data_IF_038284914848
#
_entry.id   IF_038284914848
#
_cell.length_a   1.000
_cell.length_b   1.000
_cell.length_c   1.000
_cell.angle_alpha   90.00
_cell.angle_beta   90.00
_cell.angle_gamma   90.00
#
_symmetry.space_group_name_H-M   'P 1'
#
loop_
_entity.id
_entity.type
_entity.pdbx_description
1 polymer ?
#
# COMPACT_ATOMS: atom_id res chain seq x y z
N UNK A 1 16.91 16.18 1.00
CA UNK A 1 17.17 17.35 2.15
C UNK A 1 16.23 18.38 2.38
N UNK A 2 16.37 18.97 1.70
CA UNK A 2 15.59 20.35 1.38
C UNK A 2 14.08 19.98 2.12
N UNK A 3 13.35 18.78 2.37
CA UNK A 3 12.27 18.59 2.45
C UNK A 3 12.18 17.86 4.17
N UNK A 4 13.06 17.91 4.92
CA UNK A 4 13.38 17.14 6.06
C UNK A 4 13.59 15.46 6.13
N UNK A 5 13.35 15.11 5.20
CA UNK A 5 13.27 13.60 4.86
C UNK A 5 15.06 12.89 5.22
N UNK A 6 14.88 12.18 6.08
CA UNK A 6 16.00 11.51 6.54
C UNK A 6 15.84 10.02 5.60
N UNK A 7 15.15 9.45 5.50
CA UNK A 7 15.38 8.14 4.99
C UNK A 7 13.74 8.12 4.09
N UNK A 8 14.15 7.89 2.81
CA UNK A 8 13.14 7.07 1.80
C UNK A 8 12.70 6.00 1.17
N UNK A 9 11.51 5.71 1.59
CA UNK A 9 11.46 4.13 1.14
C UNK A 9 11.21 4.11 -0.54
N UNK A 10 11.92 3.89 -1.49
CA UNK A 10 11.56 3.63 -3.12
C UNK A 10 11.19 2.31 -3.13
N UNK A 11 10.17 2.52 -4.02
CA UNK A 11 8.48 2.20 -4.29
C UNK A 11 8.31 2.22 -5.98
N UNK A 12 8.03 1.38 -6.88
CA UNK A 12 7.70 1.18 -8.18
C UNK A 12 5.66 2.16 -8.07
N UNK A 13 6.58 3.14 -8.55
CA UNK A 13 4.69 3.86 -9.21
C UNK A 13 4.37 3.13 -10.21
N UNK A 14 2.84 2.90 -9.70
CA UNK A 14 2.37 2.54 -10.98
C UNK A 14 2.60 3.35 -12.35
N UNK A 15 3.18 2.76 -13.48
CA UNK A 15 3.39 3.22 -14.58
C UNK A 15 2.07 2.97 -15.51
N UNK A 16 1.45 4.19 -15.59
CA UNK A 16 0.28 4.51 -16.36
C UNK A 16 -0.31 3.53 -16.99
N UNK A 17 0.45 2.75 -18.02
CA UNK A 17 0.55 1.64 -18.82
C UNK A 17 1.14 0.12 -18.29
N UNK A 18 1.60 0.75 -17.10
CA UNK A 18 1.50 -0.60 -16.11
C UNK A 18 2.18 -1.60 -16.79
N UNK A 19 2.27 -2.68 -16.03
CA UNK A 19 2.20 -4.15 -16.71
C UNK A 19 1.29 -4.37 -17.45
N UNK A 20 0.31 -3.96 -17.33
CA UNK A 20 -0.93 -4.21 -18.04
C UNK A 20 -1.01 -4.47 -19.50
N UNK A 21 -1.21 -5.60 -20.11
CA UNK A 21 -0.71 -6.06 -21.47
C UNK A 21 0.34 -6.38 -21.69
N UNK A 22 1.18 -6.04 -21.01
CA UNK A 22 2.16 -6.59 -21.29
C UNK A 22 2.47 -8.08 -21.21
N UNK A 23 3.17 -8.96 -22.23
CA UNK A 23 4.00 -9.98 -21.75
C UNK A 23 4.50 -10.10 -20.37
N UNK A 24 4.14 -11.61 -19.59
CA UNK A 24 4.40 -11.70 -18.67
C UNK A 24 5.71 -11.48 -18.39
N UNK A 25 6.89 -12.03 -19.29
CA UNK A 25 8.24 -11.56 -19.37
C UNK A 25 9.15 -10.76 -18.97
N UNK A 26 8.33 -9.49 -20.46
CA UNK A 26 8.37 -8.64 -20.28
C UNK A 26 8.17 -7.56 -18.82
N UNK A 27 7.27 -8.20 -18.06
CA UNK A 27 6.89 -7.58 -17.13
C UNK A 27 7.71 -7.84 -15.70
N UNK A 28 8.19 -9.49 -16.28
CA UNK A 28 9.12 -9.59 -14.71
C UNK A 28 10.81 -9.27 -15.30
N UNK A 29 11.29 -8.90 -16.41
CA UNK A 29 12.30 -7.94 -16.67
C UNK A 29 12.42 -6.76 -16.08
N UNK A 30 11.61 -5.69 -16.30
CA UNK A 30 11.07 -4.57 -15.28
C UNK A 30 11.35 -4.87 -14.31
N UNK A 31 10.55 -5.56 -13.38
CA UNK A 31 10.03 -5.86 -11.76
C UNK A 31 11.87 -6.19 -11.37
N UNK A 32 12.45 -7.31 -12.41
CA UNK A 32 14.02 -6.79 -12.04
C UNK A 32 15.03 -6.08 -11.76
N UNK A 33 15.02 -5.96 -13.20
CA UNK A 33 15.94 -4.31 -13.07
C UNK A 33 15.23 -3.39 -12.23
N UNK A 34 13.82 -2.94 -11.86
CA UNK A 34 13.73 -2.17 -10.34
C UNK A 34 14.63 -2.85 -9.45
N UNK A 35 14.30 -3.94 -8.88
CA UNK A 35 15.06 -4.73 -8.18
C UNK A 35 16.74 -3.97 -8.08
N UNK A 36 17.46 -4.31 -8.79
CA UNK A 36 18.89 -4.05 -9.07
C UNK A 36 18.98 -3.00 -8.77
N UNK A 37 18.31 -1.74 -9.64
CA UNK A 37 18.58 -0.60 -9.60
C UNK A 37 18.06 0.06 -8.04
N UNK A 38 17.13 -0.56 -7.34
CA UNK A 38 16.75 -0.06 -5.70
C UNK A 38 17.71 -0.81 -4.63
N UNK A 39 18.59 -1.50 -4.98
CA UNK A 39 19.13 -2.11 -4.46
C UNK A 39 20.67 -1.23 -4.55
N UNK A 40 20.60 -0.95 -6.00
CA UNK A 40 22.13 -0.32 -5.70
C UNK A 40 21.44 1.32 -5.21
N UNK A 41 20.97 1.58 -5.22
CA UNK A 41 20.83 2.92 -4.67
C UNK A 41 20.50 3.25 -2.92
N UNK A 42 20.26 1.69 -3.02
CA UNK A 42 20.27 1.53 -1.08
C UNK A 42 21.87 1.64 -0.50
N UNK A 43 22.71 0.26 -1.72
CA UNK A 43 24.10 0.34 -1.61
C UNK A 43 24.89 1.64 -1.61
N UNK A 44 24.48 2.14 -2.72
CA UNK A 44 25.16 3.65 -2.78
C UNK A 44 24.99 4.98 -2.03
N UNK A 45 23.88 4.51 -1.48
CA UNK A 45 23.20 5.86 -0.23
C UNK A 45 22.83 5.75 1.08
N UNK A 46 24.27 4.71 1.76
CA UNK A 46 23.72 3.80 2.91
C UNK A 46 22.86 5.03 4.20
N UNK A 47 21.45 4.57 4.71
CA UNK A 47 20.62 4.75 5.54
C UNK A 47 19.92 5.87 4.83
N UNK A 48 19.64 6.66 4.05
CA UNK A 48 19.15 7.08 2.53
C UNK A 48 17.69 6.76 2.24
N UNK A 49 18.37 5.55 1.46
CA UNK A 49 16.90 4.73 0.52
C UNK A 49 16.58 3.21 1.46
N UNK A 50 15.77 3.07 1.74
CA UNK A 50 14.95 1.56 1.80
C UNK A 50 14.07 1.45 0.83
N UNK A 51 13.86 0.07 0.28
CA UNK A 51 13.51 -0.82 -0.75
C UNK A 51 12.00 -1.41 -0.92
N UNK A 52 10.97 -0.95 -0.95
CA UNK A 52 9.90 -2.06 -1.05
C UNK A 52 10.02 -2.98 -2.94
N UNK A 53 10.45 -3.96 -2.81
CA UNK A 53 10.79 -4.57 -3.78
C UNK A 53 9.47 -4.54 -4.79
N UNK A 54 9.56 -4.84 -6.01
CA UNK A 54 7.79 -4.76 -7.47
C UNK A 54 7.82 -5.78 -7.24
N UNK A 55 6.47 -6.06 -7.67
CA UNK A 55 5.92 -7.01 -7.74
C UNK A 55 5.04 -7.03 -9.56
N UNK A 56 4.59 -7.60 -10.23
CA UNK A 56 3.56 -7.39 -11.81
C UNK A 56 2.41 -8.39 -10.93
N UNK A 57 2.57 -8.64 -10.30
CA UNK A 57 1.04 -9.59 -9.75
C UNK A 57 0.03 -9.94 -11.37
N UNK A 58 0.70 -10.15 -12.62
CA UNK A 58 0.21 -10.82 -13.76
C UNK A 58 0.20 -12.22 -13.96
N UNK A 59 1.84 -12.46 -13.75
CA UNK A 59 2.18 -14.23 -13.69
C UNK A 59 2.54 -14.46 -11.89
N UNK A 60 2.23 -15.39 -11.57
CA UNK A 60 2.11 -16.12 -10.09
C UNK A 60 3.03 -16.50 -9.74
N UNK A 61 3.33 -17.44 -10.76
CA UNK A 61 4.95 -17.90 -10.59
C UNK A 61 6.17 -17.03 -10.59
N UNK A 62 5.96 -16.11 -11.74
CA UNK A 62 7.12 -15.30 -11.96
C UNK A 62 6.69 -13.91 -10.24
N UNK A 63 5.84 -13.92 -10.16
CA UNK A 63 5.40 -12.79 -8.73
C UNK A 63 6.12 -13.93 -7.49
N UNK A 64 6.31 -14.85 -7.40
CA UNK A 64 6.49 -15.58 -6.23
C UNK A 64 8.48 -15.52 -6.11
N UNK A 65 8.60 -16.04 -7.57
CA UNK A 65 10.64 -15.94 -7.73
C UNK A 65 10.89 -14.85 -7.37
N UNK A 66 10.18 -13.83 -8.09
CA UNK A 66 10.74 -12.28 -7.63
C UNK A 66 10.24 -11.84 -6.21
N UNK A 67 9.50 -12.28 -5.18
CA UNK A 67 9.60 -11.76 -4.01
C UNK A 67 10.58 -12.48 -3.41
N UNK A 68 11.05 -14.01 -3.45
CA UNK A 68 12.31 -14.41 -3.27
C UNK A 68 13.75 -13.59 -3.39
N UNK A 69 13.59 -13.22 -4.57
CA UNK A 69 14.77 -12.46 -5.37
C UNK A 69 14.78 -10.96 -4.31
N UNK A 70 13.47 -10.53 -4.34
CA UNK A 70 13.72 -9.37 -3.69
C UNK A 70 14.26 -9.60 -2.29
N UNK A 71 13.68 -10.40 -1.27
CA UNK A 71 13.46 -10.32 0.18
C UNK A 71 14.91 -11.00 0.51
N UNK A 72 15.19 -11.73 -0.67
CA UNK A 72 16.56 -12.90 -0.06
C UNK A 72 18.34 -12.36 -0.78
N UNK A 73 17.70 -12.27 -1.71
CA UNK A 73 18.80 -11.48 -2.29
C UNK A 73 19.53 -10.08 -2.62
N UNK A 74 18.23 -9.04 -2.71
CA UNK A 74 18.37 -7.74 -2.31
C UNK A 74 18.24 -7.20 -1.46
N UNK A 75 17.15 -8.28 -0.28
CA UNK A 75 16.92 -7.93 0.88
C UNK A 75 16.54 -6.02 1.33
N UNK A 76 14.94 -6.28 0.39
CA UNK A 76 14.25 -5.26 0.67
C UNK A 76 13.84 -5.30 1.74
N UNK A 77 13.24 -4.22 1.99
CA UNK A 77 12.70 -4.22 3.89
C UNK A 77 11.02 -4.72 3.51
N UNK A 78 10.27 -5.42 2.36
CA UNK A 78 9.26 -4.97 1.79
C UNK A 78 9.07 -5.41 0.62
N UNK A 79 7.26 -6.04 0.51
CA UNK A 79 7.12 -6.13 -0.68
C UNK A 79 6.18 -4.74 -1.66
N UNK A 80 6.62 -3.99 -2.74
CA UNK A 80 5.38 -3.50 -3.53
C UNK A 80 4.80 -4.00 -4.24
N UNK A 81 3.50 -3.36 -4.53
CA UNK A 81 2.09 -4.19 -5.24
C UNK A 81 1.23 -3.02 -5.53
N UNK A 82 0.16 -3.11 -6.97
CA UNK A 82 -0.44 -2.88 -7.02
C UNK A 82 -2.23 -3.43 -6.65
N UNK A 83 -2.72 -2.02 -6.27
CA UNK A 83 -4.22 -2.12 -5.88
C UNK A 83 -4.81 -3.00 -6.78
N UNK A 84 -5.02 -3.10 -7.91
CA UNK A 84 -5.42 -4.29 -8.91
C UNK A 84 -4.14 -4.61 -10.30
N UNK A 85 -4.27 -5.82 -10.57
CA UNK A 85 -3.73 -6.48 -11.75
C UNK A 85 -4.62 -7.21 -12.42
N UNK A 86 -4.45 -6.72 -13.87
CA UNK A 86 -5.14 -7.62 -15.23
C UNK A 86 -6.40 -7.74 -14.69
N UNK A 87 -7.21 -6.97 -14.20
CA UNK A 87 -8.72 -7.01 -13.87
C UNK A 87 -9.25 -7.80 -12.60
N UNK A 88 -7.84 -7.96 -11.44
CA UNK A 88 -8.39 -8.94 -10.55
C UNK A 88 -7.76 -7.89 -9.34
N UNK A 89 -8.12 -8.06 -8.30
CA UNK A 89 -7.94 -7.38 -7.18
C UNK A 89 -7.31 -8.55 -5.73
N UNK A 90 -6.37 -8.07 -5.23
CA UNK A 90 -5.32 -8.79 -4.19
C UNK A 90 -6.18 -10.16 -3.27
N UNK A 91 -7.84 -9.61 -3.09
CA UNK A 91 -8.30 -11.02 -2.63
C UNK A 91 -8.78 -11.78 -3.52
N UNK A 92 -8.50 -12.06 -5.08
CA UNK A 92 -8.65 -13.09 -5.56
C UNK A 92 -7.91 -14.33 -5.57
N UNK A 93 -8.48 -15.47 -5.32
CA UNK A 93 -8.01 -16.40 -4.65
C UNK A 93 -6.76 -16.97 -5.98
N UNK A 94 -6.51 -16.20 -7.21
CA UNK A 94 -5.12 -16.16 -7.93
C UNK A 94 -4.54 -16.67 -6.89
N UNK A 95 -3.89 -15.09 -5.92
CA UNK A 95 -2.94 -14.67 -5.43
C UNK A 95 -2.63 -15.30 -3.95
N UNK A 96 -3.49 -16.35 -3.45
CA UNK A 96 -3.41 -17.33 -2.56
C UNK A 96 -1.77 -17.34 -2.39
N UNK A 97 -1.34 -18.54 -3.47
CA UNK A 97 0.25 -18.51 -2.97
C UNK A 97 0.86 -17.77 -2.23
N UNK A 98 1.28 -16.49 -3.17
CA UNK A 98 1.67 -15.26 -3.01
C UNK A 98 1.53 -14.78 -1.62
N UNK A 99 0.59 -15.00 -1.00
CA UNK A 99 -0.02 -14.14 0.44
C UNK A 99 0.79 -15.19 1.49
N UNK A 100 0.48 -16.61 1.03
CA UNK A 100 0.86 -17.50 2.25
C UNK A 100 2.27 -17.55 2.19
N UNK A 101 3.19 -17.41 0.95
CA UNK A 101 4.54 -17.27 0.86
C UNK A 101 4.79 -15.79 1.78
N UNK A 102 4.35 -14.86 1.52
CA UNK A 102 4.36 -14.04 2.16
C UNK A 102 4.30 -13.57 3.72
N UNK A 103 2.91 -14.45 3.93
CA UNK A 103 2.52 -14.45 5.35
C UNK A 103 3.55 -15.26 6.25
N UNK A 104 4.06 -16.41 5.38
CA UNK A 104 5.21 -17.09 6.30
C UNK A 104 6.39 -16.19 6.68
N UNK A 105 6.69 -15.16 5.79
CA UNK A 105 7.75 -14.35 5.69
C UNK A 105 7.26 -13.47 6.64
N UNK A 106 6.54 -13.01 7.31
CA UNK A 106 5.64 -12.00 7.88
C UNK A 106 5.92 -10.62 7.04
N UNK A 107 6.32 -10.72 6.35
CA UNK A 107 6.62 -9.42 4.99
C UNK A 107 5.71 -8.23 5.18
N UNK A 108 6.10 -7.19 4.61
CA UNK A 108 5.38 -5.99 4.79
C UNK A 108 5.24 -5.62 3.13
N UNK A 109 3.92 -5.55 2.78
CA UNK A 109 2.74 -5.82 1.54
C UNK A 109 2.65 -4.24 1.55
N UNK A 110 2.95 -3.26 0.93
CA UNK A 110 2.86 -1.90 0.62
C UNK A 110 1.91 -1.82 -0.87
N UNK A 111 0.58 -1.34 -0.68
CA UNK A 111 -0.04 -0.98 -2.14
C UNK A 111 -0.37 0.05 -2.60
N UNK A 112 0.06 0.38 -3.88
CA UNK A 112 0.16 1.89 -4.47
C UNK A 112 -0.68 1.40 -5.46
N UNK A 113 -1.73 2.38 -5.39
CA UNK A 113 -3.07 2.07 -6.65
C UNK A 113 -2.39 3.18 -8.20
N UNK A 114 -2.24 2.33 -9.18
CA UNK A 114 -2.89 2.12 -10.58
C UNK A 114 -4.30 3.20 -10.95
N UNK A 115 -4.06 3.69 -11.94
CA UNK A 115 -5.61 4.02 -12.30
C UNK A 115 -5.73 3.00 -13.06
N UNK A 116 -6.98 2.39 -12.64
CA UNK A 116 -7.45 1.07 -13.33
C UNK A 116 -7.99 0.91 -14.94
N UNK A 117 -7.91 0.05 -15.29
CA UNK A 117 -8.68 -0.01 -17.01
C UNK A 117 -9.96 -0.11 -16.37
N UNK A 118 -10.58 0.00 -15.98
CA UNK A 118 -12.23 0.22 -16.09
C UNK A 118 -12.40 1.47 -16.35
N UNK A 119 -11.46 2.73 -15.64
CA UNK A 119 -12.47 3.70 -15.52
C UNK A 119 -11.17 4.88 -15.67
N UNK A 120 -9.75 4.29 -16.11
CA UNK A 120 -9.06 5.55 -16.82
C UNK A 120 -9.82 5.97 -17.69
N UNK A 121 -11.11 5.69 -18.77
CA UNK A 121 -11.54 6.66 -19.60
C UNK A 121 -12.30 6.98 -19.21
N UNK A 122 -13.37 6.98 -18.10
CA UNK A 122 -13.49 8.07 -17.64
C UNK A 122 -13.66 9.45 -17.44
N UNK A 123 -14.20 10.53 -18.15
CA UNK A 123 -13.75 11.78 -17.94
C UNK A 123 -15.21 12.84 -16.80
N UNK A 124 -14.28 12.91 -16.14
CA UNK A 124 -15.53 13.52 -15.19
C UNK A 124 -15.17 15.19 -15.34
N UNK A 125 -14.24 15.48 -16.46
CA UNK A 125 -14.09 16.78 -16.66
C UNK A 125 -13.15 17.58 -17.47
N UNK A 126 -13.32 18.66 -18.45
CA UNK A 126 -12.14 18.76 -19.16
C UNK A 126 -10.70 18.61 -18.09
N UNK A 127 -9.98 18.90 -18.61
CA UNK A 127 -8.36 18.30 -17.90
C UNK A 127 -8.25 17.57 -16.44
N UNK A 128 -9.40 17.35 -16.05
CA UNK A 128 -9.33 16.86 -15.14
C UNK A 128 -8.62 15.22 -15.10
N UNK A 129 -7.54 14.86 -14.20
CA UNK A 129 -6.34 13.73 -13.79
C UNK A 129 -7.50 12.99 -13.47
N UNK A 130 -7.62 11.78 -13.98
CA UNK A 130 -8.28 10.66 -13.29
C UNK A 130 -7.95 9.96 -12.48
N UNK A 131 -6.68 10.10 -12.02
CA UNK A 131 -5.82 9.36 -10.51
C UNK A 131 -6.49 10.24 -9.29
N UNK A 132 -7.12 11.58 -9.10
CA UNK A 132 -8.18 12.43 -8.42
C UNK A 132 -8.64 11.46 -7.64
N UNK A 133 -9.43 10.74 -8.12
CA UNK A 133 -10.50 9.96 -7.91
C UNK A 133 -10.00 8.28 -8.18
N UNK A 134 -9.78 8.02 -9.43
CA UNK A 134 -9.49 6.60 -9.38
C UNK A 134 -9.17 6.02 -8.71
N UNK A 135 -7.47 5.94 -8.65
CA UNK A 135 -6.49 5.88 -7.53
C UNK A 135 -7.31 5.39 -6.32
N UNK A 136 -7.67 6.09 -5.50
CA UNK A 136 -8.31 5.99 -4.11
C UNK A 136 -9.69 5.21 -4.29
N UNK A 137 -10.09 5.43 -4.96
CA UNK A 137 -11.16 4.53 -5.19
C UNK A 137 -11.01 2.75 -5.88
N UNK A 138 -9.91 2.75 -6.44
CA UNK A 138 -9.56 1.39 -6.82
C UNK A 138 -8.43 0.93 -4.99
N UNK A 139 -7.59 1.80 -4.64
CA UNK A 139 -7.26 1.49 -3.13
C UNK A 139 -8.31 0.76 -2.30
N UNK A 140 -9.32 1.59 -2.37
CA UNK A 140 -10.24 1.41 -1.17
C UNK A 140 -11.08 -0.14 -1.44
N UNK A 141 -11.20 -0.61 -3.45
CA UNK A 141 -11.42 -1.95 -3.69
C UNK A 141 -10.55 -3.23 -3.06
N UNK A 142 -8.91 -2.74 -3.33
CA UNK A 142 -8.27 -3.29 -3.00
C UNK A 142 -8.46 -4.26 -1.42
N UNK A 143 -8.93 -2.99 -0.91
CA UNK A 143 -9.17 -3.18 0.53
C UNK A 143 -10.45 -4.25 0.50
N UNK A 144 -11.73 -3.92 0.54
CA UNK A 144 -12.87 -4.54 -0.07
C UNK A 144 -12.65 -5.66 -0.40
N UNK A 145 -11.96 -6.26 -1.39
CA UNK A 145 -11.55 -7.24 -2.12
C UNK A 145 -10.48 -8.59 -1.08
N UNK A 146 -9.70 -7.91 -0.04
CA UNK A 146 -8.77 -8.21 0.89
C UNK A 146 -9.60 -8.77 2.05
N UNK A 147 -10.54 -8.05 2.25
CA UNK A 147 -11.70 -8.04 3.41
C UNK A 147 -12.73 -9.39 2.85
N UNK A 148 -13.58 -9.37 1.93
CA UNK A 148 -14.56 -10.32 1.19
C UNK A 148 -14.37 -11.27 1.12
N UNK A 149 -12.67 -11.73 0.45
CA UNK A 149 -12.27 -12.71 0.14
C UNK A 149 -11.54 -13.25 1.57
N UNK A 150 -11.88 -13.17 2.94
CA UNK A 150 -10.89 -13.63 4.16
C UNK A 150 -9.22 -13.43 3.94
N UNK A 151 -9.15 -12.47 3.18
CA UNK A 151 -7.32 -12.93 3.06
C UNK A 151 -6.70 -11.79 4.14
N UNK A 152 -7.51 -10.95 5.04
CA UNK A 152 -7.00 -10.31 5.96
C UNK A 152 -7.08 -11.28 7.12
N UNK A 153 -8.46 -11.87 7.41
CA UNK A 153 -8.00 -12.94 8.24
C UNK A 153 -7.39 -13.98 8.22
N UNK A 154 -6.98 -14.71 6.79
CA UNK A 154 -5.73 -15.87 6.68
C UNK A 154 -4.40 -15.41 7.00
N UNK A 155 -4.37 -14.00 6.56
CA UNK A 155 -2.86 -14.19 6.28
C UNK A 155 -2.36 -13.01 7.51
N UNK A 156 -2.78 -13.32 8.31
CA UNK A 156 -2.38 -12.43 9.76
C UNK A 156 -0.73 -11.70 9.89
N UNK A 157 0.31 -12.29 9.69
CA UNK A 157 1.30 -11.81 9.56
C UNK A 157 1.89 -11.10 8.72
N UNK A 158 1.36 -11.00 7.89
CA UNK A 158 1.49 -9.80 6.59
C UNK A 158 0.99 -8.63 7.32
N UNK A 159 2.17 -7.63 7.08
CA UNK A 159 1.93 -6.28 7.24
C UNK A 159 1.15 -5.57 6.16
N UNK A 160 0.15 -5.67 6.17
CA UNK A 160 -0.94 -4.68 5.35
C UNK A 160 -0.39 -3.26 5.21
N UNK A 161 0.10 -2.61 4.23
CA UNK A 161 0.53 -1.30 4.60
C UNK A 161 -0.03 -0.64 2.88
N UNK A 162 -1.24 0.38 3.06
CA UNK A 162 -1.78 0.68 2.15
C UNK A 162 -2.01 2.64 1.62
N UNK A 163 -1.13 2.67 0.75
CA UNK A 163 -0.56 3.88 -0.11
C UNK A 163 -2.73 5.02 0.27
N UNK A 164 -2.51 6.30 0.19
CA UNK A 164 -3.64 7.54 0.39
C UNK A 164 -4.49 7.14 1.36
N UNK A 165 -4.34 7.05 2.29
CA UNK A 165 -4.91 6.50 3.46
C UNK A 165 -6.00 5.43 3.26
N UNK A 166 -5.55 4.25 2.16
CA UNK A 166 -6.51 3.21 2.11
C UNK A 166 -7.61 3.74 1.39
N UNK A 167 -7.36 5.56 0.35
CA UNK A 167 -8.45 5.59 -0.02
C UNK A 167 -9.67 5.82 0.51
N UNK A 168 -10.74 5.89 -0.28
CA UNK A 168 -12.27 6.15 0.68
C UNK A 168 -12.33 5.21 2.24
N UNK A 169 -11.57 4.01 2.29
CA UNK A 169 -11.85 2.84 2.86
C UNK A 169 -12.20 3.66 4.64
N UNK A 170 -11.28 4.58 5.24
CA UNK A 170 -11.66 4.89 6.17
C UNK A 170 -13.24 6.28 6.16
N UNK A 171 -13.92 5.93 5.38
CA UNK A 171 -15.05 6.79 5.23
C UNK A 171 -16.05 5.99 4.72
N UNK A 172 -15.62 4.70 4.57
CA UNK A 172 -17.07 3.63 4.18
C UNK A 172 -16.73 2.78 5.07
N UNK A 173 -15.96 2.54 6.07
CA UNK A 173 -15.91 1.90 6.99
C UNK A 173 -17.02 1.34 7.19
N UNK A 174 -18.13 1.83 8.47
CA UNK A 174 -19.06 1.71 8.63
C UNK A 174 -20.29 1.14 7.50
N UNK A 175 -20.18 1.55 6.25
CA UNK A 175 -20.83 0.53 5.58
C UNK A 175 -20.39 -0.53 5.22
N UNK A 176 -18.92 -1.06 4.85
CA UNK A 176 -18.37 -2.25 5.31
C UNK A 176 -19.34 -3.23 6.18
N UNK A 177 -19.24 -2.50 7.42
CA UNK A 177 -19.70 -3.06 8.35
C UNK A 177 -20.84 -3.54 8.12
N UNK A 178 -21.81 -2.78 7.66
CA UNK A 178 -23.20 -2.65 7.84
C UNK A 178 -23.75 -4.15 6.84
N UNK A 179 -23.06 -3.96 5.23
CA UNK A 179 -23.22 -4.66 4.46
C UNK A 179 -22.50 -6.20 4.46
N UNK A 180 -21.40 -5.82 5.88
CA UNK A 180 -21.19 -7.35 5.90
C UNK A 180 -21.74 -8.30 6.91
N UNK A 181 -22.49 -6.85 7.72
CA UNK A 181 -22.75 -7.90 9.10
C UNK A 181 -23.97 -9.28 9.45
N UNK A 182 -24.53 -9.55 8.30
CA UNK A 182 -25.36 -10.70 7.61
C UNK A 182 -24.85 -11.65 7.29
N UNK A 183 -23.49 -11.37 6.70
CA UNK A 183 -22.40 -12.33 5.89
C UNK A 183 -22.42 -13.91 6.59
N UNK A 184 -23.37 -14.97 5.45
CA UNK A 184 -23.09 -15.93 6.22
C UNK A 184 -21.68 -16.87 6.50
N UNK A 185 -20.69 -16.61 5.82
CA UNK A 185 -19.14 -16.08 5.98
C UNK A 185 -18.43 -15.34 6.84
N UNK A 186 -18.85 -14.21 7.87
CA UNK A 186 -18.31 -13.85 8.37
C UNK A 186 -17.78 -13.66 9.38
N UNK A 187 -17.52 -14.77 9.91
CA UNK A 187 -16.72 -15.34 10.72
C UNK A 187 -15.22 -15.69 10.12
N UNK A 188 -15.33 -16.24 9.11
CA UNK A 188 -14.26 -16.79 8.09
C UNK A 188 -13.35 -15.49 7.30
N UNK A 189 -14.15 -14.44 6.90
CA UNK A 189 -13.65 -13.05 6.60
C UNK A 189 -13.20 -11.99 7.64
N UNK A 190 -13.92 -12.40 8.71
CA UNK A 190 -13.85 -10.89 9.67
C UNK A 190 -13.85 -11.11 10.88
N UNK A 191 -13.01 -12.82 11.31
CA UNK A 191 -13.54 -13.39 12.70
C UNK A 191 -13.78 -12.64 14.27
N UNK A 192 -12.71 -10.98 14.07
CA UNK A 192 -13.27 -10.27 15.12
C UNK A 192 -13.85 -9.13 14.84
N UNK A 193 -14.97 -9.24 13.97
CA UNK A 193 -15.53 -8.10 12.73
C UNK A 193 -14.47 -7.11 12.05
N UNK A 194 -15.80 -6.64 11.16
CA UNK A 194 -14.98 -5.59 10.00
C UNK A 194 -14.13 -4.62 10.90
N UNK A 195 -14.66 -3.69 11.20
CA UNK A 195 -14.13 -2.36 11.82
C UNK A 195 -12.58 -2.92 12.85
N UNK A 196 -12.51 -4.38 13.15
CA UNK A 196 -10.95 -4.84 13.92
C UNK A 196 -10.14 -5.02 12.40
N UNK A 197 -10.94 -6.16 11.95
CA UNK A 197 -10.24 -6.27 10.67
C UNK A 197 -9.45 -4.41 10.00
N UNK A 198 -9.99 -3.91 9.20
CA UNK A 198 -9.89 -2.42 8.91
C UNK A 198 -8.66 -1.79 9.70
N UNK A 199 -8.97 -1.83 11.29
CA UNK A 199 -7.91 -1.19 12.28
C UNK A 199 -6.73 -1.67 12.20
N UNK A 200 -6.34 -3.03 11.89
CA UNK A 200 -5.19 -3.54 12.24
C UNK A 200 -4.49 -3.17 11.06
N UNK A 201 -4.47 -3.21 9.80
CA UNK A 201 -4.18 -2.33 8.60
C UNK A 201 -3.32 -1.23 8.82
N UNK A 202 -1.96 -1.31 8.27
CA UNK A 202 -1.52 0.33 8.10
C UNK A 202 -1.80 1.09 7.13
N UNK A 203 -1.64 2.01 7.21
CA UNK A 203 -1.99 3.17 6.16
C UNK A 203 -0.86 4.12 5.70
N UNK A 204 -0.89 5.07 4.91
CA UNK A 204 0.16 5.97 4.74
C UNK A 204 -0.70 7.64 4.97
N UNK A 205 0.30 8.38 4.68
CA UNK A 205 -0.55 10.13 5.10
C UNK A 205 -0.77 10.75 3.67
N UNK A 206 -0.25 9.84 2.69
CA UNK A 206 -0.03 10.54 1.21
C UNK A 206 -1.53 10.99 0.66
N UNK A 207 -1.88 12.38 0.53
CA UNK A 207 -3.45 13.06 0.28
C UNK A 207 -4.11 13.24 1.60
N UNK A 208 -3.91 12.73 2.10
CA UNK A 208 -4.58 12.44 3.45
C UNK A 208 -4.73 13.43 4.58
N UNK A 209 -3.48 14.09 4.66
CA UNK A 209 -3.12 14.89 5.71
C UNK A 209 -4.19 16.52 6.27
N UNK A 210 -4.79 16.69 4.82
CA UNK A 210 -6.36 17.75 5.16
C UNK A 210 -6.89 17.48 6.38
N UNK A 211 -7.60 18.64 7.25
CA UNK A 211 -8.69 17.94 8.00
C UNK A 211 -9.74 17.15 8.20
N UNK A 212 -10.65 17.05 7.17
CA UNK A 212 -11.20 15.99 7.14
C UNK A 212 -11.51 14.41 6.57
N UNK A 213 -10.17 14.47 5.77
CA UNK A 213 -9.35 13.12 5.35
C UNK A 213 -8.79 12.48 6.54
N UNK A 214 -7.76 13.00 7.44
CA UNK A 214 -7.16 13.20 8.67
C UNK A 214 -7.84 12.67 9.81
N UNK A 215 -8.90 12.90 9.72
CA UNK A 215 -10.16 12.48 11.17
C UNK A 215 -10.72 11.24 10.84
N UNK A 216 -10.99 11.15 9.22
CA UNK A 216 -11.47 9.78 8.93
C UNK A 216 -10.56 8.75 9.21
N UNK A 217 -8.98 8.84 8.61
CA UNK A 217 -8.42 7.93 9.09
C UNK A 217 -7.75 8.05 10.39
N UNK A 218 -7.69 8.64 11.34
CA UNK A 218 -7.84 8.72 12.64
C UNK A 218 -8.91 8.06 13.76
N UNK A 219 -9.90 7.98 13.38
CA UNK A 219 -11.16 7.92 13.59
C UNK A 219 -11.32 6.03 13.11
N UNK A 220 -10.40 5.55 12.35
CA UNK A 220 -10.57 3.78 11.71
C UNK A 220 -8.83 3.51 12.54
N UNK A 221 -8.25 3.81 12.68
CA UNK A 221 -6.50 3.61 12.23
C UNK A 221 -6.03 4.46 13.41
N UNK A 222 -5.72 3.27 14.59
CA UNK A 222 -4.84 3.47 15.87
C UNK A 222 -3.46 4.28 15.18
N UNK A 223 -2.97 5.48 15.58
CA UNK A 223 -2.15 6.27 15.52
C UNK A 223 -0.79 5.39 15.11
N UNK A 224 -0.27 4.63 15.71
CA UNK A 224 0.67 3.23 15.74
C UNK A 224 0.46 2.43 14.16
N UNK A 225 -0.38 2.80 13.59
CA UNK A 225 -0.58 1.86 12.66
C UNK A 225 -0.76 3.26 10.81
N UNK A 226 -0.44 4.45 11.42
CA UNK A 226 -0.09 5.43 10.39
C UNK A 226 1.37 5.77 10.11
N UNK A 227 1.86 5.71 8.79
CA UNK A 227 2.68 6.02 8.04
C UNK A 227 3.20 7.71 7.34
N UNK A 228 4.06 7.66 7.60
CA UNK A 228 4.42 9.08 6.67
C UNK A 228 4.47 8.65 5.44
N UNK A 229 4.23 9.22 4.56
CA UNK A 229 4.27 8.84 2.51
C UNK A 229 3.73 10.68 2.03
N UNK A 230 4.34 10.80 0.73
CA UNK A 230 4.54 11.85 0.46
C UNK A 230 4.15 11.99 -1.35
N UNK A 231 4.18 10.28 -1.51
CA UNK A 231 4.13 10.12 -3.18
C UNK A 231 5.13 11.13 -4.11
N UNK A 232 6.15 11.16 -3.38
CA UNK A 232 7.22 12.40 -4.13
C UNK A 232 7.65 11.26 -5.32
N UNK A 233 7.91 12.17 -6.76
CA UNK A 233 8.53 13.59 -6.96
C UNK A 233 6.97 13.83 -7.69
N UNK A 234 5.76 13.10 -7.37
CA UNK A 234 4.38 13.92 -8.10
C UNK A 234 4.00 14.85 -7.01
N UNK A 235 3.73 15.11 -5.73
CA UNK A 235 3.79 16.09 -4.55
C UNK A 235 4.74 16.82 -4.29
N UNK A 236 4.53 17.69 -3.85
CA UNK A 236 5.71 18.50 -3.00
C UNK A 236 5.52 18.02 -1.44
N UNK A 237 6.58 18.02 -0.68
CA UNK A 237 6.85 17.85 0.78
C UNK A 237 6.38 18.83 1.38
N UNK A 238 5.13 19.29 1.25
CA UNK A 238 4.36 20.22 1.96
C UNK A 238 3.07 19.67 2.96
N UNK A 239 3.03 18.50 2.38
CA UNK A 239 2.60 17.60 3.31
C UNK A 239 2.79 17.49 4.78
N UNK A 240 3.79 17.78 5.58
CA UNK A 240 4.58 17.73 6.74
C UNK A 240 3.93 18.82 7.09
N UNK A 241 3.50 20.24 6.72
CA UNK A 241 3.45 21.24 7.28
C UNK A 241 1.88 20.95 7.99
N UNK A 242 1.47 20.47 6.56
CA UNK A 242 -0.29 20.35 7.00
C UNK A 242 -0.30 19.38 8.02
N UNK A 243 -0.03 18.17 8.51
CA UNK A 243 0.45 17.19 9.38
C UNK A 243 0.37 17.80 10.45
N UNK A 244 1.48 19.12 10.68
CA UNK A 244 1.94 19.58 11.93
C UNK A 244 0.79 20.32 12.33
N UNK A 245 -0.01 20.99 12.06
CA UNK A 245 -1.72 22.08 12.01
C UNK A 245 -2.69 20.63 12.18
N UNK A 246 -2.93 19.68 12.38
CA UNK A 246 -3.91 18.58 12.81
C UNK A 246 -3.36 18.93 14.44
N UNK A 247 -3.11 19.42 15.35
CA UNK A 247 -3.01 19.51 16.79
C UNK A 247 -2.43 17.73 17.36
N UNK A 248 -1.56 17.50 16.29
CA UNK A 248 -1.40 16.32 17.32
C UNK A 248 -0.68 16.28 18.61
N UNK A 249 -0.37 15.41 19.24
CA UNK A 249 0.89 15.25 20.44
C UNK A 249 2.58 15.26 19.81
N UNK A 250 2.95 15.78 20.31
CA UNK A 250 4.82 15.22 20.07
C UNK A 250 5.02 14.21 20.11
N UNK A 251 4.71 13.18 20.29
CA UNK A 251 4.27 11.60 20.54
C UNK A 251 4.03 10.78 18.82
N UNK A 252 3.00 11.58 18.74
CA UNK A 252 2.07 10.73 17.77
C UNK A 252 2.85 11.40 16.48
N UNK A 253 3.14 12.96 16.14
CA UNK A 253 3.86 13.70 15.36
C UNK A 253 5.26 12.69 15.11
N UNK A 254 5.95 12.50 16.24
CA UNK A 254 7.07 11.41 16.12
C UNK A 254 6.98 9.82 15.62
N UNK A 255 6.16 9.40 15.88
CA UNK A 255 5.45 7.82 15.47
C UNK A 255 5.12 8.07 14.23
N UNK A 256 4.08 8.95 13.68
CA UNK A 256 3.71 9.04 12.25
C UNK A 256 5.30 9.22 11.49
N UNK A 257 5.78 10.24 11.86
CA UNK A 257 7.14 11.10 11.25
C UNK A 257 7.92 9.81 10.60
N UNK A 258 8.28 8.70 11.50
CA UNK A 258 9.20 7.75 11.50
C UNK A 258 8.78 6.51 12.17
N UNK A 259 8.79 6.62 13.97
CA UNK A 259 8.78 5.45 14.35
C UNK A 259 8.02 4.55 14.00
N UNK A 260 6.68 4.80 13.63
CA UNK A 260 5.57 3.94 13.28
C UNK A 260 6.61 2.75 11.51
N UNK A 261 7.01 4.06 10.37
CA UNK A 261 7.82 3.19 9.49
C UNK A 261 9.17 2.37 10.05
N UNK A 262 9.50 2.48 10.97
CA UNK A 262 11.09 1.93 11.55
C UNK A 262 10.82 0.87 12.13
N UNK A 263 9.12 0.75 12.63
CA UNK A 263 8.72 -0.98 13.75
C UNK A 263 8.52 -2.12 12.41
N UNK A 264 8.06 -1.55 11.11
CA UNK A 264 7.49 -2.02 9.85
C UNK A 264 9.37 -2.53 9.61
N UNK A 265 9.92 -1.86 9.21
CA UNK A 265 11.32 -1.69 8.05
C UNK A 265 12.36 -1.81 9.26
N UNK A 266 12.59 -2.96 10.31
CA UNK A 266 13.56 -3.02 11.38
C UNK A 266 15.40 -2.64 10.47
N UNK A 267 15.77 -2.52 9.53
CA UNK A 267 16.52 -2.54 8.98
C UNK A 267 17.29 -1.34 8.65
N UNK A 268 16.26 -0.34 8.79
CA UNK A 268 16.18 1.34 8.89
C UNK A 268 16.21 1.71 10.13
N UNK A 269 16.07 1.11 11.28
CA UNK A 269 15.78 1.62 12.88
C UNK A 269 16.92 2.45 13.40
#
# INVERSE_FOLDING_TARGET
>A
DNGGVQTAMLSLASIREGFWGLDPQKATGIVRACHDFGAKMVSDHKGRFGLLAPLNMIDIDSSLKEAEYGLDQVRADGIGVQSSANGRYPGDPYYNPLWEELNRRKAVVFFHGPVPDCCGALKVGPGVNPAVGEVTFDMTRAVMSLLANGALARYRDIKWLFAYGGGATPYIAGRMEAFFKDAKNLHDIAPNGVMAELRRLHYDTVNVTAAPSFAALTKLAPMTNITYGTDFPYFANDQLDTLDQRGLSAKDLAAIHAGNAKRLTPRLA
#
